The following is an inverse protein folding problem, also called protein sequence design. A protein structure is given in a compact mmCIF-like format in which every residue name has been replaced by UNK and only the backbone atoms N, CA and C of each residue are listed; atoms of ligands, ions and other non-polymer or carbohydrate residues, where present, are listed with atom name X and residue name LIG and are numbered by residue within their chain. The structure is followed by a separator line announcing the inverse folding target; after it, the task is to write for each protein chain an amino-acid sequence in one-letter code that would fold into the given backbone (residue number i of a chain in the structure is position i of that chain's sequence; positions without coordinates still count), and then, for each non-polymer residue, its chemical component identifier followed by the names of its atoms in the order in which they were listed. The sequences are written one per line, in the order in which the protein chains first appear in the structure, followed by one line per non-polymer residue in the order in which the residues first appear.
data_IF_221326525575
#
_entry.id   IF_221326525575
#
_cell.length_a   1.000
_cell.length_b   1.000
_cell.length_c   1.000
_cell.angle_alpha   90.00
_cell.angle_beta   90.00
_cell.angle_gamma   90.00
#
_symmetry.space_group_name_H-M   'P 1'
#
loop_
_entity.id
_entity.type
_entity.pdbx_description
1 polymer ?
#
# COMPACT_ATOMS: atom_id res chain seq x y z
N UNK A 1 22.75 -34.81 -55.00
CA UNK A 1 24.03 -33.91 -54.43
C UNK A 1 23.13 -33.76 -52.96
N UNK A 2 23.31 -34.34 -51.63
CA UNK A 2 23.52 -33.45 -50.65
C UNK A 2 22.28 -33.75 -50.20
N UNK A 3 21.92 -33.77 -48.73
CA UNK A 3 22.27 -34.20 -47.60
C UNK A 3 21.46 -35.49 -46.72
N UNK A 4 22.15 -36.53 -46.41
CA UNK A 4 21.76 -37.05 -45.04
C UNK A 4 21.38 -36.37 -44.22
N UNK A 5 19.87 -36.13 -43.29
CA UNK A 5 19.62 -35.76 -42.09
C UNK A 5 20.47 -36.68 -41.03
N UNK A 6 21.40 -37.08 -40.59
CA UNK A 6 22.37 -37.45 -39.68
C UNK A 6 21.68 -37.46 -38.68
N UNK A 7 21.08 -38.93 -38.31
CA UNK A 7 20.57 -38.44 -36.36
C UNK A 7 21.93 -38.66 -35.72
N UNK A 8 22.08 -36.99 -35.66
CA UNK A 8 23.31 -37.05 -34.00
C UNK A 8 22.33 -36.83 -33.19
N UNK A 9 22.25 -38.07 -32.57
CA UNK A 9 22.21 -38.36 -31.01
C UNK A 9 22.75 -37.23 -30.57
N UNK A 10 21.87 -36.07 -29.73
CA UNK A 10 22.55 -35.41 -28.52
C UNK A 10 22.10 -35.94 -27.55
N UNK A 11 22.93 -36.21 -26.88
CA UNK A 11 23.53 -36.89 -25.59
C UNK A 11 23.22 -35.23 -24.20
N UNK A 12 21.85 -35.00 -25.01
CA UNK A 12 21.49 -33.69 -23.89
C UNK A 12 20.88 -34.46 -22.37
N UNK A 13 22.32 -33.93 -21.29
CA UNK A 13 20.99 -34.69 -20.17
C UNK A 13 20.04 -33.69 -19.89
N UNK A 14 19.66 -34.35 -18.89
CA UNK A 14 18.68 -34.06 -18.15
C UNK A 14 18.29 -32.54 -18.39
N UNK A 15 17.33 -31.66 -19.24
CA UNK A 15 17.41 -30.66 -18.97
C UNK A 15 15.94 -29.95 -17.80
N UNK A 16 15.97 -28.74 -17.82
CA UNK A 16 14.85 -27.51 -16.48
C UNK A 16 13.95 -28.21 -16.95
N UNK A 17 13.72 -28.84 -18.42
CA UNK A 17 12.00 -29.31 -18.61
C UNK A 17 11.93 -30.56 -18.69
N UNK A 18 12.62 -31.40 -17.78
CA UNK A 18 12.59 -32.90 -17.27
C UNK A 18 12.33 -33.01 -15.66
N UNK A 19 12.78 -31.73 -15.38
CA UNK A 19 12.23 -32.05 -14.08
C UNK A 19 10.50 -31.93 -13.46
N UNK A 20 9.70 -33.18 -12.63
CA UNK A 20 8.29 -32.98 -11.84
C UNK A 20 8.36 -31.50 -11.54
N UNK A 21 6.82 -31.36 -11.92
CA UNK A 21 6.20 -30.38 -11.22
C UNK A 21 6.02 -30.36 -10.26
N UNK A 22 6.55 -31.28 -9.15
CA UNK A 22 6.08 -31.54 -7.92
C UNK A 22 7.50 -31.16 -7.30
N UNK A 23 8.49 -31.41 -7.86
CA UNK A 23 9.77 -30.86 -7.31
C UNK A 23 9.75 -29.32 -7.41
N UNK A 24 9.26 -29.20 -8.74
CA UNK A 24 9.12 -27.25 -8.97
C UNK A 24 8.28 -26.68 -7.84
N UNK A 25 7.02 -27.34 -7.87
CA UNK A 25 6.05 -26.67 -6.76
C UNK A 25 6.61 -26.40 -5.46
N UNK A 26 7.50 -27.00 -4.60
CA UNK A 26 8.35 -27.27 -3.48
C UNK A 26 9.49 -26.46 -3.12
N UNK A 27 9.90 -25.62 -4.42
CA UNK A 27 11.09 -24.88 -5.16
C UNK A 27 9.95 -23.61 -5.03
N UNK A 28 8.84 -23.39 -5.36
CA UNK A 28 7.77 -21.90 -5.30
C UNK A 28 6.94 -21.60 -4.19
N UNK A 29 7.51 -22.38 -3.11
CA UNK A 29 6.83 -22.53 -1.49
C UNK A 29 7.66 -21.40 -0.71
N UNK A 30 8.89 -21.21 -1.59
CA UNK A 30 10.32 -20.36 -0.75
C UNK A 30 10.14 -19.37 -1.78
N UNK A 31 9.28 -19.09 -2.70
CA UNK A 31 9.47 -18.08 -3.42
C UNK A 31 8.28 -16.86 -3.40
N UNK A 32 9.14 -15.66 -3.77
CA UNK A 32 7.31 -14.38 -4.01
C UNK A 32 6.51 -14.90 -5.49
N UNK A 33 5.36 -14.18 -5.13
CA UNK A 33 4.61 -14.40 -6.36
C UNK A 33 5.05 -13.99 -7.56
N UNK A 34 6.22 -12.35 -7.68
CA UNK A 34 6.30 -11.95 -8.85
C UNK A 34 7.41 -13.28 -9.38
N UNK A 35 8.33 -13.77 -8.75
CA UNK A 35 9.27 -14.75 -8.96
C UNK A 35 8.59 -16.08 -9.81
N UNK A 36 7.78 -16.72 -8.76
CA UNK A 36 6.64 -17.77 -9.58
C UNK A 36 6.29 -17.13 -10.95
N UNK A 37 5.03 -16.28 -10.89
CA UNK A 37 4.68 -15.97 -12.36
C UNK A 37 6.09 -15.33 -13.32
N UNK A 38 7.32 -14.91 -12.86
CA UNK A 38 8.53 -14.89 -14.00
C UNK A 38 9.18 -16.58 -14.61
N UNK A 39 9.16 -17.60 -13.02
CA UNK A 39 9.43 -18.68 -13.29
C UNK A 39 8.75 -19.77 -14.38
N UNK A 40 7.07 -19.29 -14.42
CA UNK A 40 6.62 -20.33 -14.61
C UNK A 40 6.29 -20.17 -16.72
N UNK A 41 7.14 -18.74 -16.99
CA UNK A 41 7.69 -18.59 -18.32
C UNK A 41 8.56 -19.39 -19.23
N UNK A 42 9.41 -19.96 -18.38
CA UNK A 42 10.55 -20.70 -18.56
C UNK A 42 10.16 -21.87 -19.47
N UNK A 43 9.01 -22.55 -18.97
CA UNK A 43 8.94 -24.06 -19.29
C UNK A 43 7.63 -24.71 -19.22
N UNK A 44 7.62 -25.84 -19.44
CA UNK A 44 6.00 -26.52 -19.08
C UNK A 44 5.93 -26.82 -17.70
N UNK A 45 6.83 -27.07 -17.38
CA UNK A 45 7.05 -28.01 -16.09
C UNK A 45 6.70 -26.72 -14.65
N UNK A 46 7.53 -25.83 -15.45
CA UNK A 46 7.57 -24.31 -14.38
C UNK A 46 6.03 -24.08 -13.61
N UNK A 47 5.61 -23.92 -15.83
CA UNK A 47 3.58 -23.37 -16.27
C UNK A 47 2.88 -24.09 -14.88
N UNK A 48 3.23 -25.59 -14.89
CA UNK A 48 2.11 -26.65 -14.84
C UNK A 48 2.39 -25.97 -12.89
N UNK A 49 3.36 -26.38 -12.54
CA UNK A 49 3.66 -26.37 -10.85
C UNK A 49 3.43 -24.92 -10.47
N UNK A 50 3.21 -23.83 -11.43
CA UNK A 50 2.93 -22.44 -10.91
C UNK A 50 1.21 -22.39 -10.82
N UNK A 51 0.74 -23.53 -11.71
CA UNK A 51 -0.74 -23.29 -11.52
C UNK A 51 -1.21 -24.22 -10.24
N UNK A 52 -0.67 -24.44 -9.91
CA UNK A 52 -1.05 -25.11 -8.44
C UNK A 52 -1.80 -24.92 -7.52
N UNK A 53 -2.46 -25.41 -6.64
CA UNK A 53 -3.68 -24.48 -5.70
C UNK A 53 -2.62 -24.76 -4.52
N UNK A 54 -1.66 -25.55 -4.29
CA UNK A 54 -1.07 -25.89 -3.17
C UNK A 54 0.00 -25.00 -2.86
N UNK A 55 0.53 -24.37 -4.33
CA UNK A 55 1.63 -23.08 -4.13
C UNK A 55 0.75 -21.95 -3.62
N UNK A 56 -0.36 -21.53 -4.65
CA UNK A 56 -0.95 -20.46 -3.99
C UNK A 56 -1.58 -20.50 -2.78
N UNK A 57 -1.97 -21.31 -2.03
CA UNK A 57 -2.54 -21.92 -0.52
C UNK A 57 -1.30 -21.10 0.80
N UNK A 58 -0.30 -21.29 0.34
CA UNK A 58 1.04 -20.44 0.88
C UNK A 58 0.84 -19.12 1.01
N UNK A 59 0.63 -18.68 -0.28
CA UNK A 59 0.98 -17.16 -0.15
C UNK A 59 -0.61 -16.71 -0.20
N UNK A 60 -1.87 -16.89 0.17
CA UNK A 60 -2.50 -16.43 0.52
C UNK A 60 -2.68 -16.27 1.69
N UNK A 61 -3.35 -15.51 2.55
CA UNK A 61 -3.08 -15.11 4.12
C UNK A 61 -4.66 -15.75 4.77
N UNK A 62 -4.50 -16.44 5.97
CA UNK A 62 -5.23 -17.13 6.85
C UNK A 62 -6.69 -16.84 6.41
N UNK A 63 -6.98 -15.36 6.57
CA UNK A 63 -8.22 -15.00 6.77
C UNK A 63 -8.72 -14.35 4.97
N UNK A 64 -7.87 -15.05 4.09
CA UNK A 64 -8.52 -14.38 2.41
C UNK A 64 -10.06 -14.64 2.66
N UNK A 65 -10.37 -15.27 3.39
CA UNK A 65 -11.91 -16.03 2.90
C UNK A 65 -12.83 -14.58 3.24
N UNK A 66 -12.50 -13.99 4.35
CA UNK A 66 -13.25 -12.94 4.35
C UNK A 66 -12.85 -11.61 4.00
N UNK A 67 -11.86 -11.73 3.57
CA UNK A 67 -11.79 -10.66 2.16
C UNK A 67 -12.67 -10.82 0.85
N UNK A 68 -13.17 -12.09 0.96
CA UNK A 68 -13.72 -12.13 -0.09
C UNK A 68 -15.07 -12.16 -0.26
N UNK A 69 -15.44 -12.28 1.64
CA UNK A 69 -16.69 -11.78 1.99
C UNK A 69 -17.27 -10.43 1.32
N UNK A 70 -16.28 -9.62 0.70
CA UNK A 70 -16.71 -8.03 0.20
C UNK A 70 -16.85 -7.74 -1.15
N UNK A 71 -16.58 -9.30 -1.79
CA UNK A 71 -16.72 -9.43 -3.21
C UNK A 71 -17.95 -10.39 -3.70
N UNK A 72 -19.35 -9.75 -4.65
CA UNK A 72 -19.90 -10.50 -5.13
C UNK A 72 -19.36 -11.94 -5.61
N UNK A 73 -20.29 -12.84 -4.72
CA UNK A 73 -19.72 -14.90 -5.40
C UNK A 73 -19.49 -14.93 -6.45
N UNK A 74 -20.39 -14.50 -7.35
CA UNK A 74 -20.11 -14.84 -8.78
C UNK A 74 -18.72 -14.30 -9.59
N UNK A 75 -18.17 -13.41 -8.98
CA UNK A 75 -16.83 -13.17 -9.17
C UNK A 75 -15.79 -13.94 -8.89
N UNK A 76 -15.98 -15.10 -7.66
CA UNK A 76 -14.35 -15.69 -7.07
C UNK A 76 -14.93 -17.14 -7.23
N UNK A 77 -16.39 -17.40 -7.76
CA UNK A 77 -16.97 -18.88 -7.98
C UNK A 77 -15.91 -19.19 -9.16
N UNK A 78 -15.44 -20.86 -8.32
CA UNK A 78 -15.00 -21.19 -9.71
C UNK A 78 -13.29 -20.76 -10.13
N UNK A 79 -12.78 -19.76 -9.43
CA UNK A 79 -11.88 -19.69 -9.67
C UNK A 79 -10.33 -20.10 -8.91
N UNK A 80 -9.36 -20.35 -9.28
CA UNK A 80 -8.20 -21.21 -9.10
C UNK A 80 -7.79 -20.14 -7.80
N UNK A 81 -7.17 -20.64 -6.61
CA UNK A 81 -6.25 -20.06 -5.67
C UNK A 81 -5.13 -18.76 -6.20
N UNK A 82 -4.33 -19.18 -7.37
CA UNK A 82 -3.75 -18.27 -8.03
C UNK A 82 -4.87 -16.93 -8.55
N UNK A 83 -5.74 -16.95 -8.86
CA UNK A 83 -6.75 -16.18 -9.43
C UNK A 83 -7.28 -15.41 -8.41
N UNK A 84 -7.33 -16.14 -7.27
CA UNK A 84 -7.51 -15.56 -6.11
C UNK A 84 -6.94 -14.42 -5.47
N UNK A 85 -5.80 -14.97 -5.63
CA UNK A 85 -4.69 -14.17 -5.28
C UNK A 85 -4.15 -13.00 -6.01
N UNK A 86 -5.00 -13.13 -7.48
CA UNK A 86 -4.57 -11.68 -8.19
C UNK A 86 -6.03 -11.17 -8.04
N UNK A 87 -7.27 -11.42 -8.17
CA UNK A 87 -8.21 -10.67 -7.46
C UNK A 87 -8.24 -9.95 -6.43
N UNK A 88 -7.47 -10.20 -5.13
CA UNK A 88 -7.14 -10.09 -3.72
C UNK A 88 -6.03 -9.06 -3.87
N UNK A 89 -5.21 -8.91 -5.02
CA UNK A 89 -4.18 -7.73 -5.07
C UNK A 89 -4.54 -7.15 -5.79
N UNK A 90 -5.34 -6.63 -6.19
CA UNK A 90 -6.28 -5.32 -6.91
C UNK A 90 -6.87 -4.86 -5.26
N UNK A 91 -7.15 -3.82 -5.44
CA UNK A 91 -7.75 -2.65 -4.28
C UNK A 91 -9.36 -3.10 -4.00
N UNK A 92 -9.80 -3.47 -3.06
CA UNK A 92 -11.59 -3.72 -2.88
C UNK A 92 -11.61 -2.69 -2.38
N UNK A 93 -12.83 -1.67 -2.78
CA UNK A 93 -13.66 -1.17 -1.83
C UNK A 93 -14.54 -1.73 -1.09
N UNK A 94 -14.66 -1.40 0.05
CA UNK A 94 -15.88 -1.44 1.15
C UNK A 94 -16.10 -0.22 2.40
N UNK A 95 -16.75 -0.35 3.00
CA UNK A 95 -17.87 1.01 3.96
C UNK A 95 -18.12 1.93 2.95
N UNK A 96 -18.76 1.82 1.93
CA UNK A 96 -19.38 2.87 1.10
C UNK A 96 -17.83 3.58 0.45
N UNK A 97 -16.52 2.62 -0.24
CA UNK A 97 -15.72 2.87 -0.82
C UNK A 97 -15.12 3.71 0.01
N UNK A 98 -14.99 4.20 0.87
CA UNK A 98 -14.15 4.72 1.77
C UNK A 98 -12.77 3.99 2.56
N UNK A 99 -12.98 2.61 2.68
CA UNK A 99 -12.15 1.89 2.90
C UNK A 99 -11.60 1.19 1.40
N UNK A 100 -10.60 0.89 1.48
CA UNK A 100 -9.79 -0.10 0.56
C UNK A 100 -9.34 -1.10 1.01
N UNK A 101 -9.16 -2.76 0.51
CA UNK A 101 -8.22 -3.74 1.00
C UNK A 101 -7.60 -4.04 -0.04
N UNK A 102 -6.42 -5.01 -0.16
CA UNK A 102 -5.79 -5.45 -1.22
C UNK A 102 -5.14 -6.85 0.00
N UNK A 103 -3.88 -7.43 -1.13
CA UNK A 103 -2.98 -7.86 -0.90
C UNK A 103 -1.63 -7.67 -1.37
N UNK A 104 -0.57 -7.56 -0.91
CA UNK A 104 1.16 -6.88 -1.34
C UNK A 104 1.44 -7.68 -2.26
N UNK A 105 1.31 -7.80 -3.56
CA UNK A 105 2.10 -8.68 -4.45
C UNK A 105 3.33 -9.29 -4.22
N UNK A 106 3.76 -9.04 -3.54
CA UNK A 106 5.23 -9.75 -2.96
C UNK A 106 5.31 -10.82 -2.05
N UNK A 107 4.45 -9.85 -0.86
CA UNK A 107 4.46 -11.09 0.48
C UNK A 107 3.08 -11.04 0.61
N UNK A 108 2.06 -11.27 -0.29
CA UNK A 108 0.84 -11.95 -0.10
C UNK A 108 -0.10 -11.62 1.41
N UNK A 109 0.25 -10.51 1.66
CA UNK A 109 0.23 -10.07 2.91
C UNK A 109 -1.01 -8.74 2.92
N UNK A 110 -2.09 -8.45 3.98
CA UNK A 110 -3.06 -7.82 4.09
C UNK A 110 -2.68 -6.01 4.14
N UNK A 111 -3.11 -5.51 3.21
CA UNK A 111 -2.50 -3.71 2.95
C UNK A 111 -4.56 -2.96 3.27
N UNK A 112 -3.99 -2.23 4.17
CA UNK A 112 -5.41 -1.20 3.98
C UNK A 112 -5.29 0.20 3.35
N UNK A 113 -6.36 1.11 2.99
CA UNK A 113 -6.06 2.32 3.02
C UNK A 113 -7.44 2.81 3.62
N UNK A 114 -7.59 3.72 4.10
CA UNK A 114 -8.86 4.16 4.49
C UNK A 114 -8.98 5.75 3.90
N UNK A 115 -9.71 6.58 3.37
CA UNK A 115 -9.38 7.99 2.81
C UNK A 115 -10.26 9.04 4.04
N UNK A 116 -9.93 10.09 3.50
CA UNK A 116 -9.99 10.78 4.80
C UNK A 116 -11.70 11.28 5.07
N UNK A 117 -12.58 10.92 4.24
CA UNK A 117 -14.04 10.78 4.53
C UNK A 117 -14.36 9.27 5.30
N UNK A 118 -13.69 8.47 5.43
CA UNK A 118 -13.95 7.15 6.19
C UNK A 118 -13.06 7.27 7.35
N UNK A 119 -12.58 8.14 7.68
CA UNK A 119 -11.88 8.97 9.09
C UNK A 119 -12.90 9.46 10.04
N UNK A 120 -12.94 9.66 11.19
CA UNK A 120 -13.76 9.78 11.99
C UNK A 120 -12.99 10.94 12.69
N UNK A 121 -12.60 12.59 12.04
CA UNK A 121 -11.38 13.66 12.45
C UNK A 121 -12.25 14.78 14.08
N UNK A 122 -11.47 14.88 14.83
CA UNK A 122 -11.82 16.25 15.85
C UNK A 122 -12.22 17.74 15.16
N UNK A 123 -13.17 17.73 15.74
CA UNK A 123 -13.54 18.98 15.11
C UNK A 123 -13.96 19.35 13.39
N UNK A 124 -13.84 17.95 12.99
CA UNK A 124 -14.30 18.15 11.44
C UNK A 124 -15.69 18.98 10.71
N UNK A 125 -16.56 19.21 11.57
CA UNK A 125 -17.49 20.20 11.56
C UNK A 125 -17.16 21.56 11.43
N UNK A 126 -16.27 21.97 12.49
CA UNK A 126 -15.33 23.25 12.13
C UNK A 126 -14.69 23.73 11.24
N UNK A 127 -15.95 24.42 9.93
CA UNK A 127 -15.27 25.13 8.91
C UNK A 127 -13.57 26.02 9.22
N UNK A 128 -13.50 26.55 9.85
CA UNK A 128 -12.49 27.17 10.38
C UNK A 128 -11.50 26.16 10.65
N UNK A 129 -11.19 25.46 10.74
CA UNK A 129 -10.07 24.14 10.71
C UNK A 129 -9.94 23.45 9.54
N UNK A 130 -11.16 22.88 9.39
CA UNK A 130 -11.08 21.63 8.08
C UNK A 130 -11.90 22.04 6.99
N UNK A 131 -11.49 21.86 5.83
CA UNK A 131 -12.59 22.11 4.71
C UNK A 131 -12.52 20.79 3.44
N UNK A 132 -13.23 20.22 3.12
CA UNK A 132 -13.60 19.37 2.02
C UNK A 132 -13.14 20.09 0.74
N UNK A 133 -12.58 19.24 0.26
CA UNK A 133 -12.36 19.65 -1.59
C UNK A 133 -13.29 18.78 -2.24
N UNK A 134 -14.13 19.69 -3.38
CA UNK A 134 -15.26 19.27 -4.28
C UNK A 134 -14.32 18.17 -5.51
N UNK A 135 -13.38 17.47 -4.84
CA UNK A 135 -12.89 16.38 -5.97
C UNK A 135 -13.24 15.25 -5.71
N UNK A 136 -13.23 14.13 -6.78
CA UNK A 136 -13.74 13.07 -6.99
C UNK A 136 -13.06 12.05 -5.81
N UNK A 137 -11.45 12.65 -5.42
CA UNK A 137 -10.88 12.13 -4.73
C UNK A 137 -10.90 12.40 -3.32
N UNK A 138 -11.27 11.87 -1.96
CA UNK A 138 -11.27 12.08 -0.85
C UNK A 138 -10.97 12.94 -0.14
N UNK A 139 -10.26 14.32 -0.50
CA UNK A 139 -9.35 14.66 0.09
C UNK A 139 -9.92 15.85 1.28
N UNK A 140 -8.94 15.82 2.24
CA UNK A 140 -9.10 17.09 3.42
C UNK A 140 -8.40 18.04 3.44
N UNK A 141 -8.48 19.15 3.77
CA UNK A 141 -7.61 20.43 3.38
C UNK A 141 -7.98 21.12 5.37
N UNK A 142 -6.83 21.06 5.54
CA UNK A 142 -6.24 22.06 7.05
C UNK A 142 -5.85 23.64 6.00
N UNK A 143 -6.81 24.12 7.41
CA UNK A 143 -7.13 25.64 7.19
C UNK A 143 -7.70 26.12 6.49
N UNK A 144 -7.74 27.82 6.12
CA UNK A 144 -8.79 28.50 5.82
C UNK A 144 -8.97 28.61 4.61
N UNK A 145 -9.87 28.74 3.36
CA UNK A 145 -10.00 28.74 2.27
C UNK A 145 -10.64 30.60 1.84
N UNK A 146 -9.88 31.09 1.11
CA UNK A 146 -10.45 32.43 0.77
C UNK A 146 -11.75 32.20 -0.37
N UNK A 147 -12.63 32.65 -0.54
CA UNK A 147 -12.97 33.08 -2.36
C UNK A 147 -13.11 33.96 -2.99
N UNK A 148 -12.34 34.05 -4.00
CA UNK A 148 -11.66 35.15 -5.03
C UNK A 148 -12.39 34.95 -6.44
N UNK A 149 -13.10 35.73 -6.72
CA UNK A 149 -14.35 35.86 -8.03
C UNK A 149 -14.53 34.06 -8.34
N UNK A 150 -15.81 34.47 -7.08
CA UNK A 150 -16.55 32.68 -6.98
C UNK A 150 -15.86 31.32 -7.45
N UNK A 151 -14.80 31.20 -7.00
CA UNK A 151 -13.66 30.58 -6.79
C UNK A 151 -13.27 30.00 -5.95
N UNK A 152 -12.98 29.23 -5.11
CA UNK A 152 -12.61 29.09 -3.93
C UNK A 152 -11.06 29.01 -4.17
N UNK A 153 -10.21 29.88 -3.58
CA UNK A 153 -8.51 29.81 -4.24
C UNK A 153 -8.34 29.64 -2.45
N UNK A 154 -7.29 28.55 -2.49
CA UNK A 154 -6.37 28.09 -1.50
C UNK A 154 -5.57 29.47 -1.39
N UNK A 155 -4.99 29.86 -0.38
CA UNK A 155 -4.03 30.83 -0.29
C UNK A 155 -2.68 30.16 0.57
N UNK A 156 -2.09 29.90 -0.23
CA UNK A 156 -0.62 29.38 0.58
C UNK A 156 0.70 30.46 1.10
N UNK A 157 0.05 31.58 0.47
CA UNK A 157 1.01 32.92 1.31
C UNK A 157 1.22 32.90 2.61
N UNK A 158 0.04 32.42 3.34
CA UNK A 158 -0.12 32.33 4.85
C UNK A 158 0.47 31.04 5.73
N UNK A 159 0.87 29.97 4.78
CA UNK A 159 0.65 29.12 5.48
C UNK A 159 2.77 28.34 5.76
N UNK A 160 3.28 28.93 6.82
CA UNK A 160 4.33 28.90 7.41
C UNK A 160 4.36 28.59 8.87
N UNK A 161 5.76 27.83 8.58
CA UNK A 161 5.94 27.30 10.44
C UNK A 161 5.81 26.01 10.66
N UNK A 162 5.54 25.01 9.34
CA UNK A 162 5.83 23.56 9.95
C UNK A 162 7.26 23.37 9.91
N UNK A 163 7.83 24.01 9.15
CA UNK A 163 9.82 23.66 9.34
C UNK A 163 10.03 24.32 10.76
N UNK A 164 9.13 25.11 11.66
CA UNK A 164 9.62 25.55 12.96
C UNK A 164 9.91 24.52 13.97
N UNK A 165 9.20 23.54 14.09
CA UNK A 165 9.09 22.57 14.90
C UNK A 165 8.54 21.37 14.37
N UNK A 166 9.37 19.97 15.15
CA UNK A 166 9.01 19.08 14.15
C UNK A 166 7.53 18.39 14.58
N UNK A 167 6.50 17.78 14.13
CA UNK A 167 5.37 17.60 13.67
C UNK A 167 5.41 15.93 14.52
N UNK A 168 4.64 16.07 15.55
CA UNK A 168 4.46 14.59 16.57
C UNK A 168 3.17 13.94 15.79
N UNK A 169 3.37 12.88 15.71
CA UNK A 169 2.52 12.00 15.21
C UNK A 169 2.48 10.90 16.53
N UNK A 170 1.12 10.25 16.70
CA UNK A 170 0.84 9.45 17.69
C UNK A 170 -0.08 8.77 17.37
N UNK A 171 0.24 7.31 18.03
CA UNK A 171 -0.62 5.79 17.22
C UNK A 171 -0.65 5.43 18.83
N UNK A 172 -2.21 4.98 19.04
CA UNK A 172 -2.51 4.05 19.91
C UNK A 172 -3.51 3.77 19.73
N UNK A 173 -3.83 2.36 20.54
CA UNK A 173 -4.42 0.98 19.68
C UNK A 173 -5.41 0.53 20.63
N UNK A 174 -6.65 -0.10 20.95
CA UNK A 174 -7.56 -0.61 22.39
C UNK A 174 -7.06 -1.64 23.21
N UNK A 175 -5.92 -2.14 22.70
CA UNK A 175 -5.17 -3.29 23.51
C UNK A 175 -3.51 -2.64 24.43
N UNK A 176 -3.65 -1.09 23.70
CA UNK A 176 -3.01 -0.28 25.00
C UNK A 176 -1.54 -0.08 23.83
N UNK A 177 -1.02 -0.62 22.85
CA UNK A 177 0.14 -0.29 22.42
C UNK A 177 -0.30 1.11 21.74
N UNK A 178 1.15 1.57 22.28
CA UNK A 178 1.36 3.18 21.66
C UNK A 178 2.39 3.19 20.95
N UNK A 179 2.88 4.44 20.06
CA UNK A 179 3.88 4.47 19.41
C UNK A 179 3.83 5.63 18.86
N UNK A 180 5.03 6.85 19.20
CA UNK A 180 5.00 8.12 18.58
C UNK A 180 6.59 8.59 17.74
N UNK A 181 6.05 9.29 16.86
CA UNK A 181 7.00 9.82 16.07
C UNK A 181 6.99 11.46 15.58
N UNK A 182 8.47 11.73 15.43
CA UNK A 182 8.57 12.97 15.00
C UNK A 182 8.98 13.62 13.60
N UNK A 183 8.63 14.09 13.13
CA UNK A 183 9.33 15.42 11.79
C UNK A 183 9.01 16.21 11.36
N UNK A 184 10.01 16.81 10.80
CA UNK A 184 9.36 18.20 9.93
C UNK A 184 8.57 17.60 8.42
N UNK A 185 7.66 18.48 8.38
CA UNK A 185 6.81 17.83 7.31
C UNK A 185 7.26 18.69 6.04
N UNK A 186 8.29 19.67 6.26
CA UNK A 186 9.09 20.83 4.79
C UNK A 186 10.44 20.34 5.03
N UNK A 187 11.40 19.71 5.44
CA UNK A 187 12.68 18.98 5.48
C UNK A 187 13.04 19.23 4.12
N UNK A 188 13.99 19.88 4.23
CA UNK A 188 14.90 20.28 2.37
C UNK A 188 15.45 19.57 2.01
N UNK A 189 15.84 18.00 2.81
CA UNK A 189 16.80 17.36 2.65
C UNK A 189 17.08 16.29 1.38
N UNK A 190 17.80 17.52 -0.22
CA UNK A 190 18.34 16.09 -0.48
C UNK A 190 18.22 16.48 -1.96
N UNK A 191 18.57 16.34 -3.23
CA UNK A 191 18.93 16.48 -4.25
C UNK A 191 17.66 17.00 -5.29
N UNK A 192 17.85 17.95 -5.73
CA UNK A 192 18.14 18.45 -7.36
C UNK A 192 18.66 19.57 -7.45
N UNK A 193 19.92 19.66 -8.75
CA UNK A 193 20.78 20.64 -8.92
C UNK A 193 20.20 21.58 -10.06
N UNK A 194 18.16 21.39 -9.89
CA UNK A 194 17.38 22.08 -10.59
C UNK A 194 16.77 22.77 -9.36
N UNK A 195 16.94 24.02 -9.44
CA UNK A 195 16.20 25.26 -8.12
C UNK A 195 14.70 25.59 -7.87
N UNK A 196 14.17 24.10 -7.52
CA UNK A 196 12.55 23.75 -7.52
C UNK A 196 12.46 23.75 -6.06
N UNK A 197 13.06 24.33 -4.68
CA UNK A 197 12.52 24.36 -3.58
C UNK A 197 11.34 24.72 -3.15
N UNK A 198 10.36 23.46 -3.59
CA UNK A 198 9.33 22.83 -2.86
C UNK A 198 8.32 21.70 -2.67
N UNK A 199 8.31 21.36 -1.96
CA UNK A 199 7.74 19.50 -1.78
C UNK A 199 5.88 20.27 -1.72
N UNK A 200 6.16 21.60 -2.07
CA UNK A 200 4.60 22.18 -2.59
C UNK A 200 3.68 21.43 -3.74
N UNK A 201 2.77 20.85 -3.13
CA UNK A 201 1.57 20.14 -4.48
C UNK A 201 2.06 18.15 -4.71
N UNK A 202 3.27 18.22 -3.73
CA UNK A 202 3.61 16.50 -4.11
C UNK A 202 2.73 16.00 -2.97
N UNK A 203 2.39 14.54 -2.59
CA UNK A 203 1.65 13.99 -2.07
C UNK A 203 3.15 12.99 -1.50
N UNK A 204 3.19 13.11 0.23
CA UNK A 204 4.14 12.46 1.11
C UNK A 204 3.57 11.53 2.04
N UNK A 205 3.77 10.15 1.99
CA UNK A 205 3.37 9.11 3.00
C UNK A 205 4.75 9.55 4.61
N UNK A 206 4.26 10.11 5.51
CA UNK A 206 4.51 10.11 6.60
C UNK A 206 4.22 8.87 6.91
N UNK A 207 5.23 7.97 8.32
CA UNK A 207 5.26 7.38 8.96
C UNK A 207 4.53 7.67 10.54
N UNK A 208 3.71 6.97 10.98
CA UNK A 208 3.14 7.37 12.49
C UNK A 208 3.20 6.83 13.41
N UNK A 209 3.25 5.04 13.17
CA UNK A 209 3.33 4.50 14.10
C UNK A 209 3.86 3.06 14.02
N UNK A 210 4.29 1.84 14.62
CA UNK A 210 3.64 0.80 14.20
C UNK A 210 3.22 0.11 15.29
N UNK A 211 2.17 -1.02 15.50
CA UNK A 211 1.68 -1.94 15.88
C UNK A 211 1.44 -3.15 15.77
N UNK A 212 1.15 -4.07 16.73
CA UNK A 212 1.27 -5.76 16.17
C UNK A 212 -0.66 -5.65 16.56
N UNK A 213 -1.17 -6.47 15.04
CA UNK A 213 -2.30 -6.77 15.11
C UNK A 213 -2.57 -8.50 16.22
N UNK A 214 -3.05 -8.52 17.39
CA UNK A 214 -3.20 -9.62 17.93
C UNK A 214 -4.97 -10.35 17.57
N UNK A 215 -4.68 -11.60 18.03
CA UNK A 215 -6.14 -12.11 17.69
C UNK A 215 -6.70 -11.58 18.99
N UNK A 216 -7.09 -10.60 18.80
CA UNK A 216 -7.90 -9.99 20.22
C UNK A 216 -9.06 -10.05 19.40
N UNK A 217 -10.16 -10.53 20.25
CA UNK A 217 -11.65 -9.96 20.14
C UNK A 217 -11.74 -9.15 20.87
N UNK A 218 -12.43 -7.97 21.11
CA UNK A 218 -12.96 -6.76 20.00
C UNK A 218 -12.31 -6.64 18.64
N UNK A 219 -12.42 -5.96 17.67
CA UNK A 219 -11.45 -5.27 16.97
C UNK A 219 -10.81 -4.28 17.47
N UNK A 220 -9.57 -4.14 16.98
CA UNK A 220 -8.66 -3.23 17.17
C UNK A 220 -8.94 -1.75 16.44
N UNK A 221 -9.31 -1.27 17.74
CA UNK A 221 -9.53 0.61 17.67
C UNK A 221 -8.13 0.90 17.50
N UNK A 222 -7.80 1.47 16.41
CA UNK A 222 -6.44 2.62 15.89
C UNK A 222 -6.74 4.17 16.43
N UNK A 223 -6.14 5.03 17.07
CA UNK A 223 -5.84 6.05 17.22
C UNK A 223 -4.97 7.02 16.38
N UNK A 224 -5.12 7.54 16.02
CA UNK A 224 -3.56 8.68 15.48
C UNK A 224 -3.48 10.03 15.95
N UNK A 225 -2.64 10.72 16.03
CA UNK A 225 -2.85 12.13 16.03
C UNK A 225 -1.73 12.65 15.22
N UNK A 226 -2.11 13.77 14.76
CA UNK A 226 -1.06 14.91 14.39
C UNK A 226 -0.51 16.11 14.98
N UNK A 227 0.25 16.14 15.63
CA UNK A 227 0.24 17.56 16.80
C UNK A 227 1.62 18.50 16.29
N UNK A 228 1.20 19.59 16.38
CA UNK A 228 2.02 20.37 16.98
C UNK A 228 1.91 21.88 16.85
N UNK A 229 2.27 22.00 18.23
CA UNK A 229 1.82 23.09 18.96
C UNK A 229 2.85 24.18 18.85
N UNK A 230 2.39 25.17 18.42
CA UNK A 230 3.38 26.36 18.27
C UNK A 230 2.47 27.65 18.21
N UNK A 231 2.55 28.57 19.34
CA UNK A 231 1.44 29.27 19.59
C UNK A 231 1.38 30.93 18.89
N UNK A 232 2.21 30.75 17.85
CA UNK A 232 2.75 31.75 16.98
C UNK A 232 2.00 32.30 16.13
N UNK A 233 1.52 31.41 14.91
CA UNK A 233 0.68 31.64 14.15
C UNK A 233 -0.43 30.62 13.35
N UNK A 234 -1.63 30.47 13.09
CA UNK A 234 -2.27 29.47 12.31
C UNK A 234 -1.61 29.31 11.34
N UNK A 235 -1.91 28.05 11.25
CA UNK A 235 -0.82 26.69 10.46
C UNK A 235 -2.32 26.06 9.33
N UNK A 236 -1.74 26.01 8.17
CA UNK A 236 -2.55 25.45 7.16
C UNK A 236 -1.88 24.73 6.17
N UNK A 237 -2.65 24.75 4.88
CA UNK A 237 -1.96 24.21 3.47
C UNK A 237 -1.61 22.65 3.43
N UNK A 238 -2.22 21.98 4.00
CA UNK A 238 -2.06 20.96 4.24
C UNK A 238 -3.35 20.15 3.49
N UNK A 239 -3.13 19.01 2.44
CA UNK A 239 -4.24 18.72 2.46
C UNK A 239 -3.68 16.55 2.83
N UNK A 240 -4.66 16.28 3.63
CA UNK A 240 -4.84 14.64 3.96
C UNK A 240 -5.65 13.71 3.17
N UNK A 241 -5.35 12.97 2.33
CA UNK A 241 -6.04 12.04 1.39
C UNK A 241 -6.52 10.93 2.36
N UNK A 242 -5.74 10.08 2.72
CA UNK A 242 -6.09 8.69 3.46
C UNK A 242 -4.90 8.43 4.55
N UNK A 243 -5.25 7.49 5.04
CA UNK A 243 -4.21 6.58 6.39
C UNK A 243 -4.02 5.32 5.97
N UNK A 244 -2.79 4.54 5.57
CA UNK A 244 -2.84 3.22 4.83
C UNK A 244 -2.27 2.55 5.98
N UNK A 245 -2.77 1.28 6.46
CA UNK A 245 -2.01 0.43 7.28
C UNK A 245 -1.48 -0.51 6.52
N UNK A 246 -0.12 -0.79 6.52
CA UNK A 246 0.52 -1.95 5.30
C UNK A 246 1.85 -2.97 6.21
N UNK A 247 1.75 -3.81 6.18
CA UNK A 247 2.96 -4.67 6.86
C UNK A 247 4.57 -3.97 6.89
N UNK A 248 5.07 -4.05 8.12
CA UNK A 248 6.28 -3.08 8.56
C UNK A 248 7.39 -3.20 7.55
N UNK A 249 7.82 -4.57 7.02
CA UNK A 249 8.98 -4.96 6.32
C UNK A 249 8.56 -4.64 4.80
N UNK A 250 7.15 -4.38 4.15
CA UNK A 250 6.97 -3.75 3.05
C UNK A 250 7.99 -2.06 2.74
N UNK A 251 7.59 -1.43 4.04
CA UNK A 251 8.24 -0.10 3.67
C UNK A 251 9.80 0.22 3.44
N UNK A 252 10.59 -0.75 4.06
CA UNK A 252 11.97 -1.07 4.33
C UNK A 252 12.40 -1.25 2.88
N UNK A 253 12.05 -2.34 2.15
CA UNK A 253 11.69 -2.25 0.40
C UNK A 253 11.44 -1.53 -0.85
N UNK A 254 10.71 -0.58 -0.08
CA UNK A 254 10.28 1.05 -0.91
C UNK A 254 11.58 2.03 -0.78
N UNK A 255 11.88 2.30 0.49
CA UNK A 255 13.34 3.33 0.98
C UNK A 255 14.42 2.75 -0.59
N UNK A 256 14.32 1.78 -0.29
CA UNK A 256 15.39 0.49 -1.12
C UNK A 256 15.05 1.35 -2.49
N UNK A 257 14.09 1.37 -3.18
CA UNK A 257 13.88 1.37 -4.70
C UNK A 257 13.84 2.89 -4.78
N UNK A 258 13.52 3.92 -3.87
CA UNK A 258 14.05 5.34 -4.41
C UNK A 258 15.42 6.10 -4.35
N UNK A 259 16.39 4.70 -4.23
CA UNK A 259 17.90 5.09 -3.67
C UNK A 259 18.48 4.49 -5.26
N UNK A 260 17.94 4.58 -6.61
CA UNK A 260 18.99 3.54 -7.69
C UNK A 260 18.38 4.37 -8.54
#
# INVERSE_FOLDING_TARGET
MGASLSNLTDNAGPGLGDIPESCVANVFLYLTPPEICNLARLNRAFRGAASSDAVWETKLPPNYLDLLRLIPPHRYRNLSKKDIFALLSRPLPFDDGYKEVWLDKVTGRVCMSISAKGLIITGIDDRRYWNWVPTEESRLHLGRFTKRLGRRVSYFEHTHGWDIKPVKFELSTSDGQEATFECYLDDTENDDMSGCHSKRGCWIDYKVGEFIVTDSEPHTELKFSMKQIDCTHSKGGLCVDSVSIIPSHLREQRRRKVIK
#
